data_IF_416373511156
#
_entry.id   IF_416373511156
#
_cell.length_a   1.000
_cell.length_b   1.000
_cell.length_c   1.000
_cell.angle_alpha   90.00
_cell.angle_beta   90.00
_cell.angle_gamma   90.00
#
_symmetry.space_group_name_H-M   'P 1'
#
loop_
_entity.id
_entity.type
_entity.pdbx_description
1 polymer ?
#
# COMPACT_ATOMS: atom_id res chain seq x y z
N UNK A 1 9.67 -2.72 34.47
CA UNK A 1 8.67 -3.20 34.22
C UNK A 1 8.20 -3.53 32.72
N UNK A 2 8.01 -4.73 32.08
CA UNK A 2 7.95 -4.67 30.85
C UNK A 2 6.64 -4.54 30.49
N UNK A 3 6.48 -3.72 29.20
CA UNK A 3 4.76 -3.76 29.07
C UNK A 3 4.98 -4.67 27.88
N UNK A 4 3.27 -5.31 28.00
CA UNK A 4 2.93 -6.37 27.15
C UNK A 4 1.67 -5.64 26.73
N UNK A 5 1.83 -5.59 25.03
CA UNK A 5 0.99 -5.21 24.00
C UNK A 5 0.54 -7.07 23.58
N UNK A 6 -1.49 -6.75 23.41
CA UNK A 6 -2.00 -7.80 22.57
C UNK A 6 -2.65 -6.90 21.44
N UNK A 7 -2.43 -7.67 20.10
CA UNK A 7 -3.09 -7.34 18.74
C UNK A 7 -4.60 -7.39 19.37
N UNK A 8 -5.49 -6.39 19.05
CA UNK A 8 -6.77 -5.81 19.24
C UNK A 8 -7.54 -6.42 17.95
N UNK A 9 -8.12 -7.11 17.94
CA UNK A 9 -8.88 -8.19 16.71
C UNK A 9 -9.85 -9.44 17.42
N UNK A 10 -10.45 -9.87 16.14
CA UNK A 10 -11.95 -10.21 16.30
C UNK A 10 -11.94 -11.34 16.98
N UNK A 11 -10.15 -12.42 17.56
CA UNK A 11 -10.35 -13.31 18.04
C UNK A 11 -10.48 -12.86 19.93
N UNK A 12 -10.18 -11.54 20.06
CA UNK A 12 -10.31 -11.10 21.51
C UNK A 12 -11.12 -10.19 21.90
N UNK A 13 -12.19 -9.68 21.03
CA UNK A 13 -13.32 -9.02 20.74
C UNK A 13 -14.11 -9.16 21.99
N UNK A 14 -13.93 -10.17 22.94
CA UNK A 14 -15.03 -10.67 23.75
C UNK A 14 -14.70 -9.86 24.99
N UNK A 15 -15.59 -9.05 25.89
CA UNK A 15 -15.23 -9.12 27.31
C UNK A 15 -14.47 -9.93 28.38
N UNK A 16 -14.77 -11.35 28.06
CA UNK A 16 -13.85 -12.28 28.66
C UNK A 16 -12.87 -12.24 28.59
N UNK A 17 -12.56 -12.54 27.13
CA UNK A 17 -11.07 -12.86 26.86
C UNK A 17 -10.09 -11.77 27.15
N UNK A 18 -10.90 -10.94 27.00
CA UNK A 18 -9.89 -9.44 27.17
C UNK A 18 -9.55 -9.10 28.32
N UNK A 19 -10.50 -9.39 29.53
CA UNK A 19 -10.33 -9.93 31.24
C UNK A 19 -9.17 -10.62 31.48
N UNK A 20 -9.47 -11.38 30.71
CA UNK A 20 -8.13 -12.40 31.10
C UNK A 20 -7.41 -12.40 30.83
N UNK A 21 -6.86 -11.34 29.42
CA UNK A 21 -5.70 -11.01 29.00
C UNK A 21 -4.92 -10.26 29.88
N UNK A 22 -6.08 -8.77 30.59
CA UNK A 22 -5.64 -7.59 31.50
C UNK A 22 -5.06 -8.52 32.90
N UNK A 23 -5.56 -9.93 33.39
CA UNK A 23 -5.48 -10.57 34.93
C UNK A 23 -4.18 -10.99 34.79
N UNK A 24 -3.75 -11.55 33.32
CA UNK A 24 -2.39 -12.11 33.04
C UNK A 24 -1.41 -11.41 33.12
N UNK A 25 -1.36 -9.78 33.14
CA UNK A 25 -0.47 -9.30 33.02
C UNK A 25 -0.27 -7.94 31.55
N UNK A 26 -1.08 -8.27 30.93
CA UNK A 26 -1.23 -7.06 29.57
C UNK A 26 -1.11 -6.26 30.22
N UNK A 27 -1.07 -5.05 29.43
CA UNK A 27 -0.66 -3.75 30.07
C UNK A 27 -1.13 -2.30 28.48
N UNK A 28 -1.58 -2.92 27.77
CA UNK A 28 -2.22 -2.41 26.60
C UNK A 28 -2.22 -3.29 25.24
N UNK A 29 -2.90 -2.58 24.36
CA UNK A 29 -3.42 -2.75 23.28
C UNK A 29 -3.03 -2.48 21.79
N UNK A 30 -2.40 -3.14 20.67
CA UNK A 30 -2.11 -2.60 19.69
C UNK A 30 -3.70 -2.48 18.81
N UNK A 31 -3.71 -1.40 17.65
CA UNK A 31 -4.96 -1.88 16.72
C UNK A 31 -4.36 -1.69 15.47
N UNK A 32 -4.38 -2.60 14.51
CA UNK A 32 -3.99 -2.06 13.32
C UNK A 32 -4.68 -1.98 12.49
N UNK A 33 -4.81 -0.33 11.86
CA UNK A 33 -5.57 0.38 11.16
C UNK A 33 -5.42 0.34 9.51
N UNK A 34 -4.51 -0.63 9.43
CA UNK A 34 -4.59 -0.88 7.95
C UNK A 34 -6.12 -1.77 7.46
N UNK A 35 -7.16 -2.29 8.31
CA UNK A 35 -7.98 -2.98 8.07
C UNK A 35 -9.17 -2.02 8.14
N UNK A 36 -9.05 -1.38 9.14
CA UNK A 36 -10.50 -1.30 10.31
C UNK A 36 -9.87 0.48 10.06
N UNK A 37 -10.75 1.66 10.50
CA UNK A 37 -10.62 2.91 11.03
C UNK A 37 -10.74 2.64 12.56
N UNK A 38 -10.12 3.86 12.75
CA UNK A 38 -9.93 4.13 14.42
C UNK A 38 -11.40 4.39 14.93
N UNK A 39 -12.13 5.04 14.12
CA UNK A 39 -13.66 5.82 14.07
C UNK A 39 -14.48 4.52 14.54
N UNK A 40 -14.30 3.39 13.50
CA UNK A 40 -14.99 2.36 13.14
C UNK A 40 -14.95 1.32 14.36
N UNK A 41 -13.78 1.67 15.20
CA UNK A 41 -13.29 0.41 15.85
C UNK A 41 -13.78 0.76 17.65
N UNK A 42 -14.76 1.99 17.64
CA UNK A 42 -15.26 2.82 18.87
C UNK A 42 -15.45 1.11 20.09
N UNK A 43 -16.66 0.40 19.25
CA UNK A 43 -17.04 -0.71 20.27
C UNK A 43 -16.08 -1.52 20.85
N UNK A 44 -14.91 -1.58 20.11
CA UNK A 44 -14.14 -2.47 20.60
C UNK A 44 -13.14 -2.05 21.14
N UNK A 45 -13.00 -0.72 20.74
CA UNK A 45 -12.19 0.18 22.17
C UNK A 45 -12.86 -0.05 23.55
N UNK A 46 -13.91 0.11 23.64
CA UNK A 46 -15.51 0.72 24.68
C UNK A 46 -14.87 -0.94 25.28
N UNK A 47 -14.87 -2.19 24.86
CA UNK A 47 -15.12 -3.64 25.12
C UNK A 47 -13.14 -3.53 26.08
N UNK A 48 -12.21 -2.68 25.39
CA UNK A 48 -11.07 -3.06 26.03
C UNK A 48 -10.97 -2.18 27.35
N UNK A 49 -11.55 -0.50 27.28
CA UNK A 49 -11.48 -0.16 28.33
C UNK A 49 -12.12 -0.54 29.45
N UNK A 50 -13.44 -1.65 29.35
CA UNK A 50 -14.05 -2.04 30.16
C UNK A 50 -13.60 -3.43 31.17
N UNK A 51 -12.77 -3.76 30.04
CA UNK A 51 -12.03 -5.17 30.27
C UNK A 51 -11.00 -4.63 31.58
N UNK A 52 -10.10 -3.63 31.14
CA UNK A 52 -9.24 -3.06 32.04
C UNK A 52 -9.53 -2.91 33.03
N UNK A 53 -10.15 -1.48 32.92
CA UNK A 53 -11.22 -0.91 34.88
C UNK A 53 -11.29 -2.07 35.54
N UNK A 54 -11.81 -3.41 35.05
CA UNK A 54 -12.22 -4.46 35.60
C UNK A 54 -11.55 -5.29 36.59
N UNK A 55 -9.80 -5.44 35.90
CA UNK A 55 -8.73 -5.57 36.75
C UNK A 55 -7.89 -4.84 36.93
N UNK A 56 -8.36 -3.40 37.58
CA UNK A 56 -7.58 -2.22 37.61
C UNK A 56 -6.34 -1.76 36.91
N UNK A 57 -6.70 -2.35 35.75
CA UNK A 57 -5.82 -1.76 34.43
C UNK A 57 -5.66 -0.46 34.17
N UNK A 58 -4.96 0.17 34.06
CA UNK A 58 -5.13 1.63 32.86
C UNK A 58 -4.44 1.08 31.70
N UNK A 59 -5.18 0.91 30.83
CA UNK A 59 -4.55 0.19 29.46
C UNK A 59 -4.36 1.42 28.65
N UNK A 60 -3.16 1.23 27.66
CA UNK A 60 -2.36 1.67 26.44
C UNK A 60 -3.12 1.38 25.24
N UNK A 61 -3.40 2.14 24.48
CA UNK A 61 -4.02 2.43 23.11
C UNK A 61 -2.62 2.74 22.05
N UNK A 62 -2.08 1.53 21.79
CA UNK A 62 -1.33 1.78 20.29
C UNK A 62 -1.85 1.44 19.60
N UNK A 63 -2.13 2.68 18.49
CA UNK A 63 -2.66 2.67 16.87
C UNK A 63 -1.44 2.24 15.85
N UNK A 64 -1.78 1.60 15.36
CA UNK A 64 -0.27 1.20 14.16
C UNK A 64 -1.19 1.50 12.73
N UNK A 65 -0.40 2.36 11.98
CA UNK A 65 -1.13 3.61 10.77
C UNK A 65 -0.73 2.65 10.13
N UNK A 66 -1.54 2.91 8.59
CA UNK A 66 -1.14 2.25 7.39
C UNK A 66 0.43 2.48 6.82
N UNK A 67 0.85 3.29 6.66
CA UNK A 67 2.06 4.12 6.36
C UNK A 67 1.67 4.41 4.90
N UNK A 68 2.87 4.24 4.30
CA UNK A 68 3.25 4.73 2.65
C UNK A 68 3.58 3.59 1.95
N UNK A 69 2.57 2.84 2.48
CA UNK A 69 2.60 1.15 1.57
C UNK A 69 2.17 1.08 0.55
N UNK A 70 3.26 0.88 -0.66
CA UNK A 70 2.20 0.72 -2.26
C UNK A 70 1.39 -0.47 -1.69
N UNK A 71 -0.19 -0.38 -2.23
CA UNK A 71 -1.32 -1.18 -2.42
C UNK A 71 -1.52 -1.62 -3.63
N UNK A 72 -2.32 -2.60 -4.40
CA UNK A 72 -3.05 -2.80 -5.46
C UNK A 72 -4.52 -2.43 -5.05
N UNK A 73 -5.23 -2.04 -6.14
CA UNK A 73 -6.55 -1.20 -5.98
C UNK A 73 -7.35 -2.48 -5.63
N UNK A 74 -8.44 -1.74 -5.10
CA UNK A 74 -9.89 -2.47 -4.78
C UNK A 74 -9.83 -3.40 -6.08
N UNK A 75 -10.33 -5.10 -5.66
CA UNK A 75 -11.30 -5.77 -6.87
C UNK A 75 -12.60 -6.59 -6.46
N UNK A 76 -13.26 -6.34 -7.32
CA UNK A 76 -14.55 -7.30 -7.18
C UNK A 76 -14.58 -8.52 -6.28
N UNK A 77 -14.01 -9.40 -7.52
CA UNK A 77 -13.45 -10.72 -6.73
C UNK A 77 -12.14 -11.25 -7.08
N UNK A 78 -11.56 -12.25 -6.10
CA UNK A 78 -10.21 -12.57 -6.50
C UNK A 78 -9.91 -12.97 -7.58
N UNK A 79 -8.96 -12.62 -8.47
CA UNK A 79 -8.48 -12.81 -9.35
C UNK A 79 -7.20 -14.08 -9.49
N UNK A 80 -7.58 -15.20 -10.05
CA UNK A 80 -6.62 -16.30 -10.11
C UNK A 80 -5.52 -16.10 -11.73
N UNK A 81 -4.52 -16.04 -11.36
CA UNK A 81 -3.09 -15.69 -12.23
C UNK A 81 -2.30 -16.85 -12.34
N UNK A 82 -1.97 -17.12 -13.37
CA UNK A 82 -1.15 -18.39 -13.61
C UNK A 82 0.19 -18.09 -14.33
N UNK A 83 1.04 -18.77 -13.82
CA UNK A 83 2.44 -18.89 -14.67
C UNK A 83 2.22 -18.61 -16.07
N UNK A 84 2.72 -17.39 -16.89
CA UNK A 84 2.96 -17.39 -18.44
C UNK A 84 1.64 -16.12 -18.86
N UNK A 85 0.53 -16.38 -17.80
CA UNK A 85 -0.61 -15.29 -18.32
C UNK A 85 0.27 -13.82 -18.60
N UNK A 86 -0.36 -12.83 -19.61
CA UNK A 86 -0.55 -11.30 -19.68
C UNK A 86 -1.69 -10.64 -18.76
N UNK A 87 -1.43 -9.74 -18.23
CA UNK A 87 -2.02 -9.24 -17.47
C UNK A 87 -2.15 -7.78 -17.44
N UNK A 88 -2.95 -6.71 -17.67
CA UNK A 88 -3.06 -5.33 -17.76
C UNK A 88 -2.76 -4.80 -16.57
N UNK A 89 -1.65 -4.04 -16.08
CA UNK A 89 -1.72 -2.88 -15.42
C UNK A 89 -2.18 -1.39 -15.43
N UNK A 90 -3.09 -1.06 -14.55
CA UNK A 90 -3.74 0.09 -14.98
C UNK A 90 -3.76 1.32 -13.85
N UNK A 91 -4.26 2.62 -13.46
CA UNK A 91 -4.46 3.26 -12.31
C UNK A 91 -5.60 3.32 -11.50
N UNK A 92 -5.21 3.70 -10.01
CA UNK A 92 -6.39 3.36 -9.64
C UNK A 92 -7.33 4.62 -9.76
N UNK A 93 -8.53 3.83 -9.56
CA UNK A 93 -9.36 5.32 -10.67
C UNK A 93 -9.28 6.90 -9.30
N UNK A 94 -9.70 7.74 -9.29
CA UNK A 94 -9.92 9.02 -8.65
C UNK A 94 -11.20 9.23 -8.13
N UNK A 95 -12.23 8.58 -8.12
CA UNK A 95 -13.23 8.05 -7.61
C UNK A 95 -13.28 7.04 -6.70
N UNK A 96 -12.54 6.74 -6.34
CA UNK A 96 -12.06 5.59 -4.83
C UNK A 96 -10.79 6.22 -3.66
N UNK A 97 -10.46 7.10 -4.30
CA UNK A 97 -9.82 8.07 -3.73
C UNK A 97 -10.62 8.75 -2.67
N UNK A 98 -10.68 8.08 -1.46
CA UNK A 98 -11.30 8.07 -0.17
C UNK A 98 -11.99 9.49 0.07
N UNK A 99 -13.57 10.07 0.04
CA UNK A 99 -14.07 11.28 -0.16
C UNK A 99 -14.30 11.71 1.56
N UNK A 100 -13.18 11.27 2.31
CA UNK A 100 -12.84 11.81 4.23
C UNK A 100 -12.41 12.60 4.41
N UNK A 101 -11.72 13.62 2.96
CA UNK A 101 -11.10 14.86 3.49
C UNK A 101 -11.69 16.18 2.62
N UNK A 102 -11.58 17.23 3.10
CA UNK A 102 -12.40 18.47 2.37
C UNK A 102 -11.34 18.74 1.51
N UNK A 103 -11.11 19.88 0.46
CA UNK A 103 -10.13 20.26 -0.33
C UNK A 103 -9.10 21.47 0.36
N UNK A 104 -9.63 21.72 1.83
CA UNK A 104 -8.92 22.82 2.48
C UNK A 104 -7.79 22.44 2.65
N UNK A 105 -7.89 20.67 3.42
CA UNK A 105 -6.93 20.26 4.46
C UNK A 105 -5.68 20.23 3.19
N UNK A 106 -6.02 19.83 2.28
CA UNK A 106 -4.79 19.15 1.20
C UNK A 106 -3.80 20.46 0.74
N UNK A 107 -4.34 22.09 0.59
CA UNK A 107 -3.15 23.07 0.56
C UNK A 107 -2.09 23.35 1.71
N UNK A 108 -2.96 22.82 2.96
CA UNK A 108 -2.00 23.12 4.18
C UNK A 108 -0.93 22.10 4.12
N UNK A 109 -1.12 20.80 4.02
CA UNK A 109 -0.23 19.76 4.22
C UNK A 109 0.92 19.79 2.60
N UNK A 110 0.34 20.34 1.42
CA UNK A 110 1.34 20.24 0.25
C UNK A 110 2.11 21.19 0.36
N UNK A 111 2.03 22.75 1.04
CA UNK A 111 2.76 23.56 1.22
C UNK A 111 3.84 23.12 2.45
N UNK A 112 3.59 22.38 3.23
CA UNK A 112 5.02 21.71 4.16
C UNK A 112 5.49 21.21 3.57
N UNK A 113 5.28 20.06 2.25
CA UNK A 113 6.36 19.18 1.65
C UNK A 113 7.16 19.85 0.30
N UNK A 114 6.41 21.14 -0.21
CA UNK A 114 7.34 21.57 -1.53
C UNK A 114 8.73 22.39 -0.86
N UNK A 115 8.91 22.70 0.77
CA UNK A 115 9.85 23.44 1.27
C UNK A 115 10.89 22.68 1.74
N UNK A 116 11.17 21.42 0.30
CA UNK A 116 12.48 21.42 0.23
C UNK A 116 13.21 21.38 -0.94
N UNK A 117 14.32 22.66 -0.96
CA UNK A 117 15.18 22.08 -2.63
C UNK A 117 15.76 20.31 -2.11
N UNK A 118 15.10 20.01 -3.38
CA UNK A 118 15.87 18.67 -4.29
C UNK A 118 16.94 19.05 -4.43
N UNK A 119 18.22 18.87 -4.29
CA UNK A 119 19.33 18.74 -4.53
C UNK A 119 19.40 17.41 -5.78
N UNK A 120 19.74 18.06 -7.14
CA UNK A 120 19.59 17.28 -8.33
C UNK A 120 21.10 16.72 -8.09
N UNK A 121 21.02 15.42 -7.83
CA UNK A 121 22.24 14.22 -8.18
C UNK A 121 22.44 13.83 -9.28
N UNK A 122 23.50 13.90 -9.80
CA UNK A 122 23.56 13.74 -11.23
C UNK A 122 23.70 11.84 -11.47
N UNK A 123 23.41 12.08 -13.01
CA UNK A 123 22.98 10.51 -13.34
C UNK A 123 24.41 10.25 -13.58
N UNK A 124 24.48 9.43 -12.69
CA UNK A 124 25.90 8.38 -13.14
C UNK A 124 26.05 7.59 -13.86
N UNK A 125 26.27 7.67 -15.35
CA UNK A 125 26.47 6.95 -16.54
C UNK A 125 26.94 5.52 -15.93
N UNK A 126 26.48 4.07 -15.59
CA UNK A 126 26.94 3.22 -15.73
C UNK A 126 27.04 2.30 -17.20
N UNK A 127 28.73 2.30 -17.77
CA UNK A 127 29.43 1.64 -18.74
C UNK A 127 29.56 0.20 -18.51
N UNK A 128 28.60 -0.48 -18.73
CA UNK A 128 28.62 -1.96 -18.51
C UNK A 128 29.64 -2.26 -19.86
N UNK A 129 30.70 -2.79 -19.86
CA UNK A 129 31.69 -3.66 -20.52
C UNK A 129 31.23 -4.18 -21.54
N UNK A 130 31.29 -4.12 -23.30
CA UNK A 130 31.29 -4.99 -24.13
C UNK A 130 31.93 -6.48 -23.66
N UNK A 131 31.11 -7.61 -23.45
CA UNK A 131 31.50 -8.82 -23.80
C UNK A 131 31.13 -9.52 -25.10
N UNK A 132 31.85 -9.98 -25.49
CA UNK A 132 32.04 -10.45 -27.28
C UNK A 132 31.45 -12.33 -27.01
N UNK A 133 30.64 -11.91 -27.21
CA UNK A 133 29.77 -13.61 -27.36
C UNK A 133 28.71 -13.95 -28.33
N UNK A 134 29.17 -14.52 -29.55
CA UNK A 134 28.04 -15.28 -30.81
C UNK A 134 26.92 -15.38 -30.91
N UNK A 135 26.01 -14.38 -31.62
CA UNK A 135 24.84 -14.42 -31.69
C UNK A 135 24.55 -16.27 -32.49
N UNK A 136 23.80 -16.86 -31.41
CA UNK A 136 22.70 -17.79 -32.48
C UNK A 136 21.43 -17.53 -32.50
N UNK A 137 21.37 -17.21 -33.73
CA UNK A 137 20.11 -16.62 -34.69
C UNK A 137 18.73 -17.52 -34.10
N UNK A 138 18.23 -17.89 -33.46
CA UNK A 138 17.62 -19.01 -33.70
C UNK A 138 15.67 -18.39 -33.22
N UNK A 139 15.23 -17.98 -34.06
CA UNK A 139 14.25 -17.76 -33.78
C UNK A 139 13.19 -16.88 -32.80
N UNK A 140 12.97 -15.31 -32.83
CA UNK A 140 12.52 -14.65 -31.91
C UNK A 140 10.91 -14.15 -33.00
N UNK A 141 10.04 -15.34 -31.87
CA UNK A 141 9.00 -15.31 -31.91
C UNK A 141 8.17 -14.33 -31.38
N UNK A 142 7.93 -13.26 -31.77
CA UNK A 142 7.34 -12.37 -30.94
C UNK A 142 6.35 -13.36 -31.15
N UNK A 143 5.84 -13.53 -29.68
CA UNK A 143 4.67 -13.72 -28.88
C UNK A 143 3.32 -12.86 -29.13
N UNK A 144 2.76 -12.57 -30.11
CA UNK A 144 2.12 -11.18 -30.72
C UNK A 144 0.90 -11.55 -29.09
N UNK A 145 0.80 -10.79 -28.61
CA UNK A 145 -0.35 -10.09 -27.66
C UNK A 145 -1.37 -10.35 -28.06
N UNK A 146 -3.04 -11.22 -27.94
CA UNK A 146 -3.59 -11.63 -28.49
C UNK A 146 -4.73 -10.57 -28.41
N UNK A 147 -5.16 -9.88 -29.69
CA UNK A 147 -5.50 -8.67 -29.92
C UNK A 147 -7.01 -9.15 -29.82
N UNK A 148 -7.80 -9.52 -29.14
CA UNK A 148 -9.71 -9.44 -28.42
C UNK A 148 -9.23 -10.45 -27.19
N UNK A 149 -8.85 -10.55 -26.58
CA UNK A 149 -9.06 -11.41 -25.01
C UNK A 149 -9.11 -10.10 -23.88
N UNK A 150 -9.78 -10.28 -23.05
CA UNK A 150 -10.37 -9.00 -21.57
C UNK A 150 -9.06 -9.82 -20.84
N UNK A 151 -7.83 -8.92 -20.46
CA UNK A 151 -6.62 -9.42 -20.02
C UNK A 151 -7.65 -9.30 -18.65
N UNK A 152 -6.86 -9.47 -17.12
CA UNK A 152 -6.77 -9.32 -16.21
C UNK A 152 -6.31 -8.17 -15.83
N UNK A 153 -7.10 -7.34 -15.17
CA UNK A 153 -6.64 -5.76 -14.28
C UNK A 153 -6.06 -5.58 -13.10
N UNK A 154 -5.41 -4.82 -12.97
CA UNK A 154 -4.64 -5.03 -11.46
C UNK A 154 -4.22 -3.49 -11.65
N UNK A 155 -4.65 -2.82 -10.84
CA UNK A 155 -4.71 -1.45 -10.50
C UNK A 155 -3.45 -1.42 -9.33
N UNK A 156 -2.59 -0.04 -10.04
CA UNK A 156 -1.74 0.40 -9.06
C UNK A 156 -1.88 2.17 -8.80
N UNK A 157 -1.24 2.30 -7.59
CA UNK A 157 -0.73 3.82 -7.62
C UNK A 157 -0.27 4.00 -8.71
N UNK A 158 -0.88 5.34 -9.53
CA UNK A 158 0.14 6.43 -10.32
C UNK A 158 1.61 6.73 -9.99
N UNK A 159 1.60 7.00 -8.74
CA UNK A 159 3.62 7.10 -7.99
C UNK A 159 4.19 6.03 -8.99
N UNK A 160 3.45 4.76 -9.05
CA UNK A 160 4.34 3.50 -9.87
C UNK A 160 4.78 3.87 -11.12
N UNK A 161 4.11 4.54 -11.54
CA UNK A 161 4.38 4.22 -13.14
C UNK A 161 5.03 4.61 -14.18
N UNK A 162 6.06 5.84 -13.86
CA UNK A 162 7.18 6.06 -13.92
C UNK A 162 8.49 5.41 -14.08
N UNK A 163 7.82 4.38 -13.00
CA UNK A 163 9.12 3.05 -12.86
C UNK A 163 8.65 1.54 -13.62
N UNK A 164 7.08 1.62 -14.41
CA UNK A 164 6.53 0.83 -14.72
C UNK A 164 7.57 0.54 -16.26
N UNK A 165 8.72 0.32 -16.08
CA UNK A 165 9.61 -0.49 -17.80
C UNK A 165 9.85 -1.40 -18.33
N UNK A 166 9.76 -1.59 -19.43
CA UNK A 166 10.13 -2.78 -20.26
C UNK A 166 11.52 -3.76 -18.96
N UNK A 167 10.95 -4.63 -18.75
CA UNK A 167 11.63 -5.38 -17.58
C UNK A 167 11.16 -5.76 -16.43
N UNK A 168 10.62 -4.87 -15.67
CA UNK A 168 10.68 -4.25 -14.20
C UNK A 168 9.78 -5.52 -13.68
N UNK A 169 10.26 -5.82 -12.90
CA UNK A 169 9.67 -6.58 -11.87
C UNK A 169 8.54 -6.00 -10.90
N UNK A 170 7.44 -6.70 -10.52
CA UNK A 170 6.18 -6.21 -9.82
C UNK A 170 6.09 -7.48 -9.27
N UNK A 171 6.19 -7.23 -7.46
CA UNK A 171 6.17 -8.06 -6.61
C UNK A 171 4.68 -8.01 -5.87
N UNK A 172 3.58 -8.72 -5.49
CA UNK A 172 2.14 -8.55 -5.24
C UNK A 172 2.08 -9.57 -3.69
N UNK A 173 1.00 -9.05 -3.17
CA UNK A 173 0.41 -10.17 -1.79
C UNK A 173 2.05 -10.57 -1.11
N UNK A 174 2.90 -9.67 -0.69
CA UNK A 174 4.51 -9.97 0.11
C UNK A 174 5.26 -10.76 -0.96
N UNK A 175 5.16 -10.52 -2.21
CA UNK A 175 5.80 -11.24 -2.94
C UNK A 175 5.47 -12.71 -3.66
N UNK A 176 4.14 -13.00 -3.07
CA UNK A 176 3.75 -14.36 -3.48
C UNK A 176 3.10 -14.67 -4.91
N UNK A 177 3.10 -13.27 -5.37
CA UNK A 177 2.72 -13.30 -6.79
C UNK A 177 4.17 -12.19 -7.38
N UNK A 178 4.37 -12.75 -8.45
CA UNK A 178 5.54 -12.05 -9.13
C UNK A 178 5.41 -11.99 -10.77
N UNK A 179 5.25 -10.36 -11.05
CA UNK A 179 5.14 -10.55 -12.59
C UNK A 179 6.33 -9.55 -13.34
N UNK A 180 6.17 -9.39 -14.23
CA UNK A 180 7.44 -8.73 -15.18
C UNK A 180 6.46 -7.96 -16.37
N UNK A 181 6.79 -6.48 -16.40
CA UNK A 181 7.08 -5.09 -16.90
C UNK A 181 7.02 -5.85 -18.46
N UNK A 182 6.57 -6.30 -19.81
CA UNK A 182 6.82 -6.70 -21.09
C UNK A 182 7.05 -5.27 -22.05
N UNK A 183 5.72 -4.91 -21.80
CA UNK A 183 4.91 -3.68 -22.85
C UNK A 183 4.66 -2.03 -22.15
N UNK A 184 4.28 -1.20 -22.86
CA UNK A 184 3.96 -0.19 -22.44
C UNK A 184 2.72 0.34 -23.26
N UNK A 185 1.71 0.05 -23.44
CA UNK A 185 0.48 0.19 -24.08
C UNK A 185 0.43 1.87 -24.93
N UNK A 186 0.78 1.75 -25.96
CA UNK A 186 0.21 3.51 -26.48
C UNK A 186 -1.28 3.56 -26.80
N UNK A 187 -1.31 5.06 -26.38
CA UNK A 187 -2.69 5.68 -26.24
C UNK A 187 -3.53 4.55 -27.52
N UNK A 188 -4.68 3.55 -27.18
CA UNK A 188 -5.34 3.52 -28.03
C UNK A 188 -6.83 4.18 -27.59
N UNK A 189 -7.04 5.40 -28.75
CA UNK A 189 -8.16 6.15 -29.05
C UNK A 189 -9.62 5.59 -29.01
N UNK A 190 -10.20 5.12 -28.13
CA UNK A 190 -11.45 4.85 -28.27
C UNK A 190 -12.27 6.27 -28.10
N UNK A 191 -12.84 5.70 -29.58
CA UNK A 191 -14.03 6.71 -30.45
C UNK A 191 -14.62 8.25 -28.82
N UNK A 192 -14.10 9.11 -29.31
CA UNK A 192 -14.95 10.53 -29.63
C UNK A 192 -15.40 11.37 -27.75
N UNK A 193 -14.44 10.55 -26.84
CA UNK A 193 -14.95 11.48 -25.56
C UNK A 193 -13.64 12.15 -24.42
N UNK A 194 -13.89 13.26 -24.02
CA UNK A 194 -12.63 13.48 -23.71
C UNK A 194 -11.47 13.15 -23.18
N UNK A 195 -10.55 13.26 -23.50
CA UNK A 195 -8.87 12.54 -24.24
C UNK A 195 -8.21 12.59 -22.21
N UNK A 196 -9.11 11.79 -21.71
CA UNK A 196 -8.18 11.41 -20.49
C UNK A 196 -7.49 9.98 -20.99
N UNK A 197 -6.22 10.24 -21.33
CA UNK A 197 -4.95 9.11 -21.40
C UNK A 197 -4.26 8.23 -20.80
N UNK A 198 -5.69 7.28 -20.46
CA UNK A 198 -5.40 6.24 -19.30
C UNK A 198 -3.84 5.32 -19.85
N UNK A 199 -2.84 5.57 -18.96
CA UNK A 199 -1.58 4.71 -19.09
C UNK A 199 -2.03 3.45 -18.70
N UNK A 200 -1.59 2.43 -19.58
CA UNK A 200 -1.93 1.02 -18.98
C UNK A 200 -0.63 0.56 -19.81
N UNK A 201 -0.06 -1.13 -18.92
CA UNK A 201 1.00 -1.27 -19.34
C UNK A 201 0.64 -3.15 -19.18
N UNK A 202 1.51 -3.52 -20.09
CA UNK A 202 1.22 -5.36 -19.92
C UNK A 202 2.34 -6.12 -18.64
N UNK A 203 2.07 -7.20 -18.60
CA UNK A 203 3.15 -7.83 -17.51
C UNK A 203 3.07 -9.53 -17.51
N UNK A 204 4.09 -9.64 -17.59
CA UNK A 204 3.67 -11.36 -17.63
C UNK A 204 3.98 -11.85 -16.70
N UNK A 205 2.84 -13.14 -16.15
CA UNK A 205 2.95 -13.20 -14.71
C UNK A 205 4.06 -14.37 -14.54
N UNK A 206 5.18 -14.46 -13.90
CA UNK A 206 6.33 -15.17 -13.25
C UNK A 206 6.20 -16.49 -12.51
N UNK A 207 5.26 -15.77 -11.54
CA UNK A 207 4.68 -16.57 -10.77
C UNK A 207 3.58 -16.00 -9.83
N UNK A 208 2.36 -17.15 -10.36
CA UNK A 208 0.98 -16.50 -10.03
C UNK A 208 0.84 -17.12 -8.86
N UNK A 209 -1.04 -16.78 -8.74
CA UNK A 209 -1.47 -16.91 -7.33
C UNK A 209 -2.64 -16.24 -7.21
N UNK A 210 -3.82 -16.36 -6.24
CA UNK A 210 -4.97 -15.61 -5.83
C UNK A 210 -4.87 -14.53 -5.56
N UNK A 211 -4.88 -13.56 -7.01
CA UNK A 211 -5.17 -11.93 -6.11
C UNK A 211 -5.99 -11.57 -5.85
N UNK A 212 -6.12 -10.89 -4.11
CA UNK A 212 -7.21 -10.10 -3.59
C UNK A 212 -6.85 -9.31 -3.58
N UNK A 213 -8.27 -8.25 -3.45
CA UNK A 213 -7.85 -6.77 -2.89
C UNK A 213 -6.84 -6.24 -1.88
N UNK A 214 -6.50 -4.80 -2.45
CA UNK A 214 -5.43 -3.86 -1.68
C UNK A 214 -4.70 -5.15 -0.92
N UNK A 215 -3.76 -5.40 -1.93
CA UNK A 215 -2.54 -6.22 -1.75
C UNK A 215 -1.31 -5.47 -1.80
N UNK A 216 -0.47 -5.97 -1.06
CA UNK A 216 1.11 -4.97 -0.52
C UNK A 216 1.03 -5.29 -2.71
N UNK A 217 2.22 -4.22 -2.75
CA UNK A 217 3.02 -3.96 -4.18
C UNK A 217 4.07 -3.42 -3.78
N UNK A 218 5.16 -3.91 -4.41
CA UNK A 218 6.40 -3.35 -4.41
C UNK A 218 7.42 -3.75 -6.11
N UNK A 219 7.99 -2.86 -5.70
CA UNK A 219 9.04 -2.69 -7.54
C UNK A 219 10.50 -2.75 -6.78
N UNK A 220 11.11 -3.84 -7.21
CA UNK A 220 12.30 -3.90 -6.54
C UNK A 220 13.47 -2.86 -7.92
N UNK A 221 14.49 -2.56 -6.75
CA UNK A 221 15.31 -1.57 -7.23
C UNK A 221 14.55 -0.20 -7.44
N UNK A 222 13.12 0.16 -8.11
CA UNK A 222 12.77 1.52 -7.84
C UNK A 222 12.61 2.49 -6.51
N UNK A 223 13.05 3.74 -6.69
CA UNK A 223 13.12 4.54 -5.56
C UNK A 223 12.00 5.31 -5.38
N UNK A 224 10.66 4.73 -5.31
CA UNK A 224 9.57 5.23 -4.69
C UNK A 224 9.27 5.72 -3.52
N UNK A 225 8.73 7.10 -3.26
CA UNK A 225 8.68 8.25 -2.78
C UNK A 225 7.22 8.68 -2.11
N UNK A 226 6.33 7.37 -1.37
CA UNK A 226 5.35 7.79 -1.29
C UNK A 226 4.75 8.79 -0.02
N UNK A 227 3.93 9.91 -0.24
CA UNK A 227 3.48 10.88 1.30
C UNK A 227 3.63 9.56 2.35
N UNK A 228 3.95 10.12 3.58
CA UNK A 228 4.53 9.40 5.09
C UNK A 228 2.99 8.85 5.49
N UNK A 229 2.00 9.94 5.75
CA UNK A 229 1.04 9.46 6.22
C UNK A 229 -0.28 9.40 4.52
N UNK A 230 -0.72 7.96 4.50
CA UNK A 230 -2.06 8.14 3.80
C UNK A 230 -2.94 9.35 4.58
N UNK A 231 -4.03 9.70 3.69
CA UNK A 231 -5.88 10.30 3.90
C UNK A 231 -5.94 10.20 5.22
N UNK A 232 -6.17 8.10 5.30
CA UNK A 232 -6.90 7.20 6.55
C UNK A 232 -6.09 7.73 7.65
N UNK A 233 -4.60 7.47 7.42
CA UNK A 233 -3.66 7.93 8.71
C UNK A 233 -3.81 9.00 9.25
N UNK A 234 -4.22 10.47 8.12
CA UNK A 234 -4.34 11.38 9.10
C UNK A 234 -5.81 11.76 9.70
N UNK A 235 -7.05 10.73 8.71
CA UNK A 235 -8.43 11.18 9.31
C UNK A 235 -8.27 10.20 11.07
N UNK A 236 -7.64 9.54 10.99
CA UNK A 236 -7.26 8.74 11.82
C UNK A 236 -6.49 9.14 13.40
N UNK A 237 -5.62 10.05 12.78
CA UNK A 237 -4.76 10.84 13.90
C UNK A 237 -5.30 12.08 14.36
N UNK A 238 -6.30 12.31 13.57
CA UNK A 238 -7.20 13.80 13.99
C UNK A 238 -7.94 13.05 15.74
N UNK A 239 -8.60 12.02 15.69
CA UNK A 239 -9.41 11.55 16.22
C UNK A 239 -8.74 11.34 17.59
N UNK A 240 -7.65 10.98 17.50
CA UNK A 240 -6.84 9.45 18.33
C UNK A 240 -6.70 10.28 19.66
N UNK A 241 -6.71 11.61 19.96
CA UNK A 241 -6.80 11.47 21.47
C UNK A 241 -8.36 12.00 22.16
N UNK A 242 -9.64 12.13 20.79
CA UNK A 242 -10.67 11.64 21.68
C UNK A 242 -10.93 9.96 22.17
N UNK A 243 -10.51 9.61 21.24
CA UNK A 243 -10.77 8.08 21.28
C UNK A 243 -9.96 7.44 22.27
N UNK A 244 -8.51 8.09 22.90
CA UNK A 244 -8.16 7.55 23.95
C UNK A 244 -6.79 6.76 23.94
N UNK A 245 -6.15 7.11 22.69
CA UNK A 245 -4.71 6.76 21.84
C UNK A 245 -3.65 7.41 22.60
N UNK A 246 -2.96 6.13 23.30
CA UNK A 246 -1.95 6.83 23.84
C UNK A 246 -0.48 6.68 23.35
N UNK A 247 -0.21 6.22 22.12
CA UNK A 247 0.49 5.77 21.23
C UNK A 247 0.13 5.66 20.09
N UNK A 248 1.16 6.38 18.96
CA UNK A 248 1.46 5.93 17.50
C UNK A 248 2.52 4.96 17.27
N UNK A 249 2.23 3.93 16.33
CA UNK A 249 2.91 2.94 16.12
C UNK A 249 3.30 3.84 14.18
N UNK A 250 4.25 3.98 13.46
CA UNK A 250 4.55 4.75 12.32
C UNK A 250 5.54 3.56 11.79
N UNK A 251 5.19 3.20 10.66
CA UNK A 251 5.27 2.37 9.59
C UNK A 251 6.56 2.36 8.70
N UNK A 252 7.10 2.28 8.02
CA UNK A 252 8.49 2.17 7.14
C UNK A 252 8.88 3.67 7.52
N UNK A 253 8.91 4.12 8.37
CA UNK A 253 10.29 5.09 8.31
C UNK A 253 11.22 5.23 7.94
N UNK A 254 11.55 6.24 6.90
CA UNK A 254 12.95 6.54 6.27
C UNK A 254 14.00 7.42 7.01
N UNK A 255 13.41 8.32 7.63
CA UNK A 255 13.96 9.31 8.31
C UNK A 255 13.18 10.36 9.60
N UNK A 256 14.05 11.23 9.98
CA UNK A 256 13.21 11.82 11.52
C UNK A 256 12.33 12.83 10.78
N UNK A 257 12.24 13.08 9.37
CA UNK A 257 11.05 13.52 9.00
C UNK A 257 10.05 13.10 9.03
N UNK A 258 9.90 11.82 8.49
CA UNK A 258 8.70 11.19 8.50
C UNK A 258 8.03 11.11 10.05
N UNK A 259 8.94 11.41 11.25
CA UNK A 259 8.08 11.31 12.53
C UNK A 259 7.85 12.49 12.60
N UNK A 260 8.39 13.72 12.16
CA UNK A 260 7.80 15.03 12.10
C UNK A 260 5.77 15.14 11.91
N UNK A 261 5.79 14.51 10.81
CA UNK A 261 4.14 14.43 10.07
C UNK A 261 3.53 13.66 11.51
N UNK A 262 3.71 12.83 12.56
CA UNK A 262 2.79 12.53 13.06
C UNK A 262 2.69 13.42 14.30
N UNK A 263 3.34 14.63 14.76
CA UNK A 263 3.40 15.59 15.69
C UNK A 263 2.22 16.27 15.74
#
# INVERSE_FOLDING_TARGET
MVNIYGTLGPACASDKVLAEMFSLGMTGMRLNLSHVTLAESGDLIGKMKRAAEKCGVKPQLLVDLQGPELRTGTISEPVSLKNGDIVEICGIPEKVKDSSVSGADRKEIAQKSENKDIEKIPAEKNTFGKGSGNADRSQNKRDHVKASGEYAKIMLPELTFPYLIPGQEVLLDDGKIHLKIVEKAENVTENGGENTQEKRYFAKVLWGGLLKSRKSAALPGAKIYPPTLTNSDLANIKIAKEMGVTGVMQPFVRDHSDLECVK
#
